data_IF_348707895629
#
_entry.id   IF_348707895629
#
_cell.length_a   1.000
_cell.length_b   1.000
_cell.length_c   1.000
_cell.angle_alpha   90.00
_cell.angle_beta   90.00
_cell.angle_gamma   90.00
#
_symmetry.space_group_name_H-M   'P 1'
#
loop_
_entity.id
_entity.type
_entity.pdbx_description
1 polymer ?
#
# COMPACT_ATOMS: atom_id res chain seq x y z
N UNK A 1 3.63 -22.67 -14.26
CA UNK A 1 4.77 -21.99 -13.01
C UNK A 1 3.85 -20.95 -12.74
N UNK A 2 3.33 -20.93 -11.69
CA UNK A 2 2.79 -19.46 -11.12
C UNK A 2 3.19 -18.22 -11.14
N UNK A 3 2.62 -17.06 -12.11
CA UNK A 3 3.05 -15.59 -11.74
C UNK A 3 3.10 -15.26 -10.97
N UNK A 4 4.21 -14.75 -9.88
CA UNK A 4 4.47 -14.03 -8.74
C UNK A 4 3.27 -12.81 -8.87
N UNK A 5 2.77 -12.53 -7.97
CA UNK A 5 1.84 -11.61 -7.96
C UNK A 5 2.50 -10.06 -7.74
N UNK A 6 2.24 -9.44 -8.57
CA UNK A 6 3.54 -8.21 -8.41
C UNK A 6 3.05 -7.57 -7.18
N UNK A 7 3.51 -6.99 -6.33
CA UNK A 7 3.10 -6.21 -5.10
C UNK A 7 2.66 -4.86 -5.80
N UNK A 8 1.38 -4.28 -5.62
CA UNK A 8 0.51 -3.76 -6.33
C UNK A 8 1.53 -2.26 -5.94
N UNK A 9 1.99 -2.91 -4.44
CA UNK A 9 2.54 -1.00 -3.98
C UNK A 9 3.68 -1.61 -3.13
N UNK A 10 4.95 -1.27 -3.95
CA UNK A 10 6.68 -1.73 -3.80
C UNK A 10 6.88 -0.29 -2.59
N UNK A 11 7.68 -0.86 -1.71
CA UNK A 11 8.22 0.05 -0.81
C UNK A 11 8.98 1.17 -1.06
N UNK A 12 8.56 2.35 -1.45
CA UNK A 12 9.41 3.70 -1.69
C UNK A 12 10.68 3.76 -1.43
N UNK A 13 11.00 3.39 -0.24
CA UNK A 13 12.51 2.83 0.34
C UNK A 13 13.63 2.31 -0.12
N UNK A 14 12.86 1.34 -0.68
CA UNK A 14 14.28 -0.37 -1.19
C UNK A 14 13.40 -0.64 -2.47
N UNK A 15 12.39 -0.45 -2.95
CA UNK A 15 11.36 -1.41 -3.80
C UNK A 15 10.71 -2.54 -3.50
N UNK A 16 11.58 -3.22 -2.52
CA UNK A 16 10.83 -4.21 -1.98
C UNK A 16 9.70 -4.97 -1.68
N UNK A 17 8.72 -5.78 -1.34
CA UNK A 17 7.69 -6.00 -0.93
C UNK A 17 7.45 -5.30 0.56
N UNK A 18 5.66 -4.55 0.17
CA UNK A 18 4.84 -4.07 1.34
C UNK A 18 3.88 -4.89 1.97
N UNK A 19 3.56 -4.51 2.94
CA UNK A 19 2.23 -5.16 3.03
C UNK A 19 1.25 -3.61 3.92
N UNK A 20 0.13 -3.62 4.04
CA UNK A 20 -1.07 -2.41 4.56
C UNK A 20 -1.43 -3.51 6.06
N UNK A 21 -1.00 -2.55 6.91
CA UNK A 21 -1.35 -2.98 7.79
C UNK A 21 -2.71 -2.07 8.32
N UNK A 22 -3.06 -0.88 8.27
CA UNK A 22 -4.56 -0.63 7.70
C UNK A 22 -4.74 0.33 7.22
N UNK A 23 -6.55 0.75 7.63
CA UNK A 23 -7.09 2.14 6.70
C UNK A 23 -7.70 2.88 7.37
N UNK A 24 -7.45 4.14 6.75
CA UNK A 24 -8.63 5.14 7.50
C UNK A 24 -9.16 5.84 6.32
N UNK A 25 -10.77 5.48 7.02
CA UNK A 25 -11.52 6.27 6.02
C UNK A 25 -11.57 8.17 6.55
N UNK A 26 -11.24 8.46 5.50
CA UNK A 26 -10.90 9.98 5.72
C UNK A 26 -12.38 11.47 5.06
N UNK A 27 -13.19 10.36 4.11
CA UNK A 27 -14.46 10.99 3.88
C UNK A 27 -15.09 9.88 2.83
N UNK A 28 -16.25 9.98 2.55
CA UNK A 28 -16.96 8.62 2.13
C UNK A 28 -16.49 8.42 0.98
N UNK A 29 -15.83 8.83 0.43
CA UNK A 29 -14.96 8.80 -1.47
C UNK A 29 -13.60 8.05 -0.89
N UNK A 30 -12.71 9.06 -0.13
CA UNK A 30 -10.99 8.58 0.16
C UNK A 30 -11.19 8.12 1.19
N UNK A 31 -9.81 6.98 0.56
CA UNK A 31 -9.60 6.49 2.31
C UNK A 31 -8.20 6.84 2.10
N UNK A 32 -7.49 6.80 3.43
CA UNK A 32 -5.60 6.21 3.64
C UNK A 32 -5.36 5.11 3.86
N UNK A 33 -4.51 4.89 3.34
CA UNK A 33 -4.08 3.27 3.45
C UNK A 33 -2.39 3.51 3.78
N UNK A 34 -1.61 2.87 5.32
CA UNK A 34 -0.85 2.87 6.03
C UNK A 34 -0.16 1.19 5.24
N UNK A 35 0.96 1.53 5.02
CA UNK A 35 1.72 0.57 4.64
C UNK A 35 3.20 0.31 5.41
N UNK A 36 3.72 -0.88 5.63
CA UNK A 36 5.01 -1.30 6.56
C UNK A 36 5.91 -2.25 5.14
N UNK A 37 7.24 -2.02 4.86
CA UNK A 37 8.55 -2.88 4.55
C UNK A 37 7.88 -3.81 5.22
N UNK A 38 8.08 -5.18 4.33
CA UNK A 38 8.40 -6.20 5.28
C UNK A 38 9.99 -6.48 5.02
N UNK A 39 10.61 -6.07 4.22
CA UNK A 39 12.23 -5.94 4.90
C UNK A 39 12.20 -5.40 6.07
N UNK A 40 12.61 -6.14 6.35
CA UNK A 40 13.11 -5.75 8.15
C UNK A 40 14.35 -4.51 8.31
N UNK A 41 15.45 -4.80 7.08
CA UNK A 41 16.52 -4.03 7.01
C UNK A 41 16.13 -2.67 6.55
N UNK A 42 14.89 -2.63 6.09
CA UNK A 42 14.32 -1.73 5.08
C UNK A 42 13.70 -0.36 6.42
N UNK A 43 12.55 -1.54 6.30
CA UNK A 43 11.42 -1.00 8.31
C UNK A 43 10.82 -0.08 7.79
N UNK A 44 10.87 0.97 6.34
CA UNK A 44 10.32 2.02 6.12
C UNK A 44 8.63 1.78 6.03
N UNK A 45 7.89 2.56 6.83
CA UNK A 45 6.15 3.21 7.16
C UNK A 45 6.35 4.00 6.08
N UNK A 46 5.11 4.12 5.32
CA UNK A 46 4.69 4.95 4.58
C UNK A 46 3.43 4.91 4.14
N UNK A 47 2.66 6.30 3.63
CA UNK A 47 1.06 6.31 3.27
C UNK A 47 0.68 6.37 1.94
N UNK A 48 -0.37 5.99 1.38
CA UNK A 48 -1.46 6.35 0.19
C UNK A 48 -2.55 6.87 0.19
N UNK A 49 -3.07 7.10 -0.51
CA UNK A 49 -4.88 7.54 -0.76
C UNK A 49 -4.76 6.86 -1.90
N UNK A 50 -6.18 5.94 -1.58
CA UNK A 50 -7.18 5.87 -2.66
C UNK A 50 -8.07 6.26 -2.66
N UNK A 51 -8.71 6.64 -3.45
CA UNK A 51 -9.75 7.38 -4.36
C UNK A 51 -11.22 6.61 -4.91
N UNK A 52 -12.21 6.92 -4.93
CA UNK A 52 -13.55 6.60 -5.67
C UNK A 52 -13.94 7.57 -6.61
N UNK A 53 -13.10 7.46 -8.09
CA UNK A 53 -13.21 8.42 -9.10
C UNK A 53 -14.42 7.89 -9.29
N UNK A 54 -14.65 6.91 -10.24
CA UNK A 54 -16.26 6.58 -10.86
C UNK A 54 -17.07 5.32 -9.70
N UNK A 55 -18.48 5.58 -10.03
CA UNK A 55 -19.30 4.34 -9.60
C UNK A 55 -20.21 3.91 -10.84
N UNK A 56 -19.84 2.79 -10.78
CA UNK A 56 -20.46 1.93 -12.08
C UNK A 56 -21.89 1.22 -11.42
#
# INVERSE_FOLDING_TARGET
>A
MKASNPNPNPCPGCGGPSIQRSCRTVTPIVRTLYFQCKDVRCGCGFSAQLEVTHVI
#
